data_IF_187640770796
#
_entry.id   IF_187640770796
#
_cell.length_a   1.000
_cell.length_b   1.000
_cell.length_c   1.000
_cell.angle_alpha   90.00
_cell.angle_beta   90.00
_cell.angle_gamma   90.00
#
_symmetry.space_group_name_H-M   'P 1'
#
loop_
_entity.id
_entity.type
_entity.pdbx_description
1 polymer ?
#
# COMPACT_ATOMS: atom_id res chain seq x y z
N UNK A 1 20.05 20.34 1.73
CA UNK A 1 19.98 18.69 2.20
C UNK A 1 19.82 18.29 1.01
N UNK A 2 20.66 17.00 0.16
CA UNK A 2 20.68 16.61 -0.70
C UNK A 2 20.14 14.87 -0.54
N UNK A 3 19.28 14.22 -1.52
CA UNK A 3 19.38 12.74 -1.23
C UNK A 3 20.93 12.37 -2.09
N UNK A 4 21.45 11.68 -1.49
CA UNK A 4 22.94 10.83 -2.93
C UNK A 4 22.19 9.17 -3.22
N UNK A 5 21.77 8.63 -2.82
CA UNK A 5 21.83 7.28 -2.86
C UNK A 5 20.21 6.65 -2.38
N UNK A 6 19.36 6.31 -3.17
CA UNK A 6 17.96 5.25 -2.04
C UNK A 6 18.43 3.96 -3.08
N UNK A 7 17.59 2.83 -1.93
CA UNK A 7 17.71 1.33 -2.37
C UNK A 7 16.64 1.53 -1.91
N UNK A 8 15.47 0.25 -2.36
CA UNK A 8 14.44 -0.08 -2.19
C UNK A 8 13.98 -1.41 -1.31
N UNK A 9 13.80 -1.24 -0.13
CA UNK A 9 13.74 -2.15 0.98
C UNK A 9 12.29 -2.94 1.48
N UNK A 10 11.46 -2.62 0.41
CA UNK A 10 9.70 -3.24 0.42
C UNK A 10 9.17 -2.36 -0.97
N UNK A 11 7.75 -2.95 -1.21
CA UNK A 11 7.26 -2.47 -2.12
C UNK A 11 6.45 -1.65 -2.28
N UNK A 12 7.04 -0.93 -0.52
CA UNK A 12 5.92 0.26 -0.58
C UNK A 12 6.93 1.26 0.79
N UNK A 13 8.68 0.56 0.81
CA UNK A 13 9.26 1.91 1.92
C UNK A 13 10.51 1.81 1.23
N UNK A 14 11.12 2.73 0.95
CA UNK A 14 12.48 2.91 0.05
C UNK A 14 13.43 3.79 1.15
N UNK A 15 14.87 3.01 1.51
CA UNK A 15 15.66 3.74 2.16
C UNK A 15 16.62 4.82 1.55
N UNK A 16 16.95 5.77 1.83
CA UNK A 16 16.80 6.93 1.34
C UNK A 16 18.42 7.61 2.30
N UNK A 17 19.48 7.86 1.79
CA UNK A 17 20.52 8.38 2.47
C UNK A 17 20.34 10.06 2.22
N UNK A 18 21.11 10.98 3.23
CA UNK A 18 20.39 12.43 3.13
C UNK A 18 22.44 12.88 3.65
N UNK A 19 23.13 13.77 2.71
CA UNK A 19 23.64 14.29 3.01
C UNK A 19 23.96 15.86 3.36
N UNK A 20 24.46 16.91 4.12
CA UNK A 20 24.69 18.21 3.89
C UNK A 20 25.33 18.43 2.59
N UNK A 21 24.74 19.89 2.00
CA UNK A 21 25.43 20.37 0.99
C UNK A 21 26.59 20.86 1.53
N UNK A 22 26.42 21.96 2.43
CA UNK A 22 27.62 22.38 3.12
C UNK A 22 28.31 21.31 3.66
N UNK A 23 28.94 20.65 3.34
CA UNK A 23 30.15 19.19 3.63
C UNK A 23 30.94 19.78 4.70
N UNK A 24 31.70 20.54 4.28
CA UNK A 24 32.97 20.98 4.83
C UNK A 24 32.70 22.15 6.65
N UNK A 25 31.51 22.41 6.82
CA UNK A 25 30.81 22.86 7.81
C UNK A 25 30.25 22.10 9.17
N UNK A 26 29.29 21.56 7.62
CA UNK A 26 27.76 21.06 8.92
C UNK A 26 28.89 19.56 8.95
N UNK A 27 29.06 18.82 8.30
CA UNK A 27 29.57 17.30 8.45
C UNK A 27 28.44 16.55 8.13
N UNK A 28 27.20 16.60 8.03
CA UNK A 28 25.90 16.01 8.88
C UNK A 28 25.07 15.11 8.03
N UNK A 29 25.30 14.03 7.95
CA UNK A 29 25.02 12.31 6.87
C UNK A 29 23.54 12.05 8.08
N UNK A 30 23.18 11.55 7.14
CA UNK A 30 21.90 10.58 8.14
C UNK A 30 20.75 9.48 6.72
N UNK A 31 20.87 8.63 7.31
CA UNK A 31 19.74 7.74 6.70
C UNK A 31 18.44 7.47 6.71
N UNK A 32 17.23 7.91 6.22
CA UNK A 32 15.93 7.98 6.19
C UNK A 32 15.43 6.74 5.53
N UNK A 33 14.05 6.24 6.19
CA UNK A 33 13.12 5.67 5.62
C UNK A 33 11.61 6.33 4.77
N UNK A 34 11.65 5.96 3.88
CA UNK A 34 10.45 7.08 2.97
C UNK A 34 9.40 5.86 2.54
N UNK A 35 8.07 5.76 3.17
CA UNK A 35 6.95 4.96 2.94
C UNK A 35 6.01 5.99 2.42
N UNK A 36 5.21 5.16 1.79
CA UNK A 36 4.05 5.73 0.83
C UNK A 36 3.13 6.18 2.62
N UNK A 37 2.67 7.16 3.08
CA UNK A 37 1.42 7.41 3.52
C UNK A 37 -0.18 7.47 3.86
N UNK A 38 -0.32 7.67 2.47
CA UNK A 38 -1.41 7.32 1.82
C UNK A 38 -1.80 7.27 0.30
N UNK A 39 -2.86 6.30 0.05
CA UNK A 39 -3.50 6.65 -1.55
C UNK A 39 -3.97 7.26 -1.89
N UNK A 40 -4.08 8.40 -2.86
CA UNK A 40 -5.48 9.68 -2.56
C UNK A 40 -6.07 8.61 -4.46
N UNK A 41 -5.17 8.22 -4.69
CA UNK A 41 -6.09 7.63 -6.33
C UNK A 41 -5.43 6.12 -6.10
N UNK A 42 -6.34 5.61 -6.39
CA UNK A 42 -5.95 3.45 -6.44
C UNK A 42 -5.31 3.46 -8.30
N UNK A 43 -4.18 2.52 -8.33
CA UNK A 43 -3.80 2.36 -9.80
C UNK A 43 -4.92 1.56 -10.02
N UNK A 44 -5.01 1.65 -11.86
CA UNK A 44 -6.08 0.79 -12.09
C UNK A 44 -5.28 -0.67 -12.42
N UNK A 45 -3.98 -0.43 -12.44
CA UNK A 45 -3.47 -1.79 -12.28
C UNK A 45 -2.46 -1.63 -11.07
N UNK A 46 -2.81 -2.21 -9.86
CA UNK A 46 -2.10 -2.58 -8.77
C UNK A 46 -1.23 -3.67 -8.59
N UNK A 47 0.32 -3.71 -8.26
CA UNK A 47 1.10 -4.51 -8.36
C UNK A 47 0.42 -5.72 -7.20
N UNK A 48 0.34 -6.54 -7.90
CA UNK A 48 -0.55 -7.95 -7.15
C UNK A 48 0.47 -8.19 -6.33
N UNK A 49 1.49 -8.12 -5.81
CA UNK A 49 2.48 -8.61 -4.79
C UNK A 49 2.52 -7.60 -3.54
N UNK A 50 1.52 -6.59 -3.52
CA UNK A 50 1.58 -5.41 -2.52
C UNK A 50 0.14 -5.51 -2.28
N UNK A 51 -0.28 -6.16 -0.84
CA UNK A 51 -1.66 -5.84 -0.54
C UNK A 51 -2.09 -4.57 -0.10
N UNK A 52 -2.64 -3.91 -1.39
CA UNK A 52 -3.15 -2.25 -1.59
C UNK A 52 -4.52 -2.66 -1.31
N UNK A 53 -5.42 -2.18 -0.32
CA UNK A 53 -6.88 -2.14 -0.03
C UNK A 53 -7.47 -1.62 -1.58
N UNK A 54 -8.06 -2.85 -2.21
CA UNK A 54 -8.51 -2.20 -3.26
C UNK A 54 -9.49 -1.68 -2.95
N UNK A 55 -9.78 -0.33 -3.25
CA UNK A 55 -11.47 0.45 -2.69
C UNK A 55 -12.33 -0.83 -2.80
N UNK A 56 -13.47 -1.39 -2.57
CA UNK A 56 -14.47 -1.86 -2.48
C UNK A 56 -15.63 -1.05 -3.67
N UNK A 57 -14.99 -1.59 -4.79
CA UNK A 57 -15.72 -0.77 -6.11
C UNK A 57 -17.01 -1.88 -5.89
N UNK A 58 -17.67 -1.64 -5.67
CA UNK A 58 -19.41 -2.27 -6.17
C UNK A 58 -19.25 -3.20 -6.96
N UNK A 59 -18.95 -4.37 -7.17
CA UNK A 59 -18.73 -5.33 -8.05
C UNK A 59 -20.35 -5.75 -8.17
N UNK A 60 -20.44 -4.82 -9.32
CA UNK A 60 -21.83 -4.63 -9.64
C UNK A 60 -22.15 -6.19 -10.50
N UNK A 61 -23.09 -6.82 -10.04
CA UNK A 61 -23.14 -8.43 -10.16
C UNK A 61 -23.47 -7.86 -11.99
N UNK A 62 -22.33 -8.28 -12.88
CA UNK A 62 -22.36 -8.51 -14.00
C UNK A 62 -23.73 -9.49 -14.36
N UNK A 63 -23.73 -10.52 -13.46
CA UNK A 63 -24.72 -11.34 -14.45
C UNK A 63 -25.84 -11.97 -13.23
N UNK A 64 -27.34 -12.21 -13.72
CA UNK A 64 -28.13 -12.59 -12.96
C UNK A 64 -27.88 -13.56 -11.91
N UNK A 65 -26.97 -14.41 -12.91
CA UNK A 65 -27.10 -15.90 -12.08
C UNK A 65 -26.15 -16.22 -10.74
N UNK A 66 -25.23 -14.76 -10.57
CA UNK A 66 -24.32 -14.96 -9.26
C UNK A 66 -24.99 -14.34 -8.12
N UNK A 67 -26.27 -14.11 -7.81
CA UNK A 67 -27.14 -13.56 -6.82
C UNK A 67 -27.09 -14.51 -5.72
N UNK A 68 -27.67 -15.76 -6.35
CA UNK A 68 -27.83 -16.90 -5.25
C UNK A 68 -26.38 -17.52 -5.06
N UNK A 69 -25.47 -17.27 -4.78
CA UNK A 69 -24.42 -17.60 -4.06
C UNK A 69 -24.32 -16.20 -2.90
N UNK A 70 -24.65 -15.27 -2.83
CA UNK A 70 -24.71 -14.59 -2.09
C UNK A 70 -25.53 -14.24 -0.62
N UNK A 71 -26.64 -15.06 -1.08
CA UNK A 71 -27.85 -15.75 0.01
C UNK A 71 -27.11 -15.75 1.13
N UNK A 72 -26.01 -17.34 0.18
CA UNK A 72 -25.47 -18.47 1.63
C UNK A 72 -24.67 -17.36 1.92
N UNK A 73 -24.18 -16.96 2.14
CA UNK A 73 -22.97 -16.55 2.99
C UNK A 73 -23.73 -15.66 4.27
N UNK A 74 -24.88 -15.65 4.19
CA UNK A 74 -25.70 -14.79 5.87
C UNK A 74 -26.39 -16.53 6.69
N UNK A 75 -26.31 -17.28 6.04
CA UNK A 75 -27.15 -18.62 7.11
C UNK A 75 -25.97 -19.46 7.51
N UNK A 76 -24.77 -19.26 8.50
CA UNK A 76 -24.41 -19.90 10.00
C UNK A 76 -24.05 -19.11 10.52
N UNK A 77 -24.23 -18.08 11.40
CA UNK A 77 -24.04 -18.10 12.87
C UNK A 77 -24.34 -19.19 14.26
N UNK A 78 -23.78 -20.42 14.37
CA UNK A 78 -23.77 -21.12 15.08
C UNK A 78 -23.97 -20.78 16.55
N UNK A 79 -25.35 -20.48 16.90
CA UNK A 79 -25.80 -20.15 18.31
C UNK A 79 -25.66 -21.66 18.72
N UNK A 80 -24.48 -21.61 20.02
CA UNK A 80 -24.20 -22.66 20.78
C UNK A 80 -24.98 -22.66 21.82
N UNK A 81 -25.58 -23.94 22.87
CA UNK A 81 -25.83 -24.13 24.19
C UNK A 81 -27.83 -24.03 24.05
#
# INVERSE_FOLDING_TARGET
MQVRTSRMLSLMMKEIYFQCVNVPDCCFTSKGFLELAVTLTPSQNPNPLVYLPVGKTKILPQDHRQMDLLADSNAAQPTGT
#
